data_IF_697838853115
#
_entry.id   IF_697838853115
#
_cell.length_a   1.000
_cell.length_b   1.000
_cell.length_c   1.000
_cell.angle_alpha   90.00
_cell.angle_beta   90.00
_cell.angle_gamma   90.00
#
_symmetry.space_group_name_H-M   'P 1'
#
loop_
_entity.id
_entity.type
_entity.pdbx_description
1 polymer ?
#
# COMPACT_ATOMS: atom_id res chain seq x y z
N UNK A 1 15.88 39.86 35.72
CA UNK A 1 14.44 39.25 35.58
C UNK A 1 14.41 39.85 34.57
N UNK A 2 15.25 40.18 33.31
CA UNK A 2 14.50 40.31 32.03
C UNK A 2 15.40 39.61 31.15
N UNK A 3 15.69 38.02 31.53
CA UNK A 3 16.22 36.78 30.53
C UNK A 3 15.32 35.75 30.88
N UNK A 4 14.41 35.70 31.93
CA UNK A 4 13.25 34.89 32.07
C UNK A 4 12.03 35.12 31.24
N UNK A 5 11.57 36.34 31.32
CA UNK A 5 10.04 36.64 30.11
C UNK A 5 10.54 36.07 29.03
N UNK A 6 11.98 36.35 28.15
CA UNK A 6 11.60 36.09 26.94
C UNK A 6 12.00 34.41 26.76
N UNK A 7 12.40 33.52 27.71
CA UNK A 7 12.26 32.34 27.31
C UNK A 7 10.38 31.85 27.76
N UNK A 8 9.99 32.37 28.41
CA UNK A 8 8.29 32.02 27.92
C UNK A 8 7.66 32.39 27.15
N UNK A 9 8.08 32.92 26.62
CA UNK A 9 6.75 33.49 25.56
C UNK A 9 7.94 32.43 23.87
N UNK A 10 8.59 32.22 24.18
CA UNK A 10 9.08 31.04 23.18
C UNK A 10 8.89 30.03 23.17
N UNK A 11 8.41 29.15 24.81
CA UNK A 11 8.15 27.93 25.01
C UNK A 11 6.27 28.15 24.76
N UNK A 12 5.81 29.27 24.77
CA UNK A 12 4.38 29.37 24.42
C UNK A 12 4.10 29.58 23.07
N UNK A 13 4.98 30.10 22.46
CA UNK A 13 4.81 30.05 20.92
C UNK A 13 5.24 28.76 19.91
N UNK A 14 6.02 28.04 21.08
CA UNK A 14 6.16 26.61 20.03
C UNK A 14 4.96 25.59 21.00
N UNK A 15 4.34 25.47 21.78
CA UNK A 15 3.32 25.21 22.08
C UNK A 15 1.95 25.00 21.44
N UNK A 16 1.99 26.66 21.21
CA UNK A 16 0.49 26.87 20.07
C UNK A 16 1.20 26.50 18.75
N UNK A 17 2.70 26.46 18.12
CA UNK A 17 2.39 25.53 16.37
C UNK A 17 2.62 24.05 16.60
N UNK A 18 2.77 23.63 17.81
CA UNK A 18 2.60 22.14 18.22
C UNK A 18 0.90 21.75 18.03
N UNK A 19 0.42 22.52 18.96
CA UNK A 19 -1.02 22.38 19.40
C UNK A 19 -1.88 22.68 17.58
N UNK A 20 -1.40 23.05 16.81
CA UNK A 20 -1.72 23.72 15.33
C UNK A 20 -0.97 22.46 14.46
N UNK A 21 -0.71 21.95 14.49
CA UNK A 21 0.13 20.71 13.70
C UNK A 21 -0.39 19.58 14.67
N UNK A 22 -1.22 19.24 15.59
CA UNK A 22 -1.72 18.00 16.05
C UNK A 22 -2.96 18.33 15.72
N UNK A 23 -3.84 18.96 15.31
CA UNK A 23 -5.19 19.25 14.88
C UNK A 23 -5.20 18.98 13.34
N UNK A 24 -4.49 19.00 12.76
CA UNK A 24 -4.08 19.21 11.49
C UNK A 24 -3.93 17.49 10.71
N UNK A 25 -3.81 16.66 11.45
CA UNK A 25 -3.49 15.32 10.94
C UNK A 25 -4.70 14.37 11.59
N UNK A 26 -5.98 14.57 12.10
CA UNK A 26 -7.09 14.10 12.15
C UNK A 26 -8.10 14.52 11.20
N UNK A 27 -8.16 15.51 10.41
CA UNK A 27 -9.23 16.24 9.38
C UNK A 27 -9.06 14.90 8.34
N UNK A 28 -10.16 13.85 8.10
CA UNK A 28 -9.80 12.86 6.59
C UNK A 28 -9.74 14.05 5.23
N UNK A 29 -8.08 13.51 4.65
CA UNK A 29 -8.30 13.89 3.48
C UNK A 29 -9.29 14.86 2.90
N UNK A 30 -9.27 15.64 2.36
CA UNK A 30 -10.39 16.36 1.51
C UNK A 30 -10.16 15.25 0.55
N UNK A 31 -11.88 14.69 0.00
CA UNK A 31 -11.71 14.09 -1.36
C UNK A 31 -10.40 14.72 -1.70
N UNK A 32 -9.78 13.66 -2.88
CA UNK A 32 -9.43 14.58 -4.02
C UNK A 32 -10.51 15.27 -5.25
N UNK A 33 -9.66 16.46 -5.45
CA UNK A 33 -10.95 17.21 -6.28
C UNK A 33 -11.26 16.29 -7.08
N UNK A 34 -12.37 16.38 -7.22
CA UNK A 34 -12.92 15.36 -8.38
C UNK A 34 -12.81 16.47 -9.64
N UNK A 35 -12.02 15.55 -10.55
CA UNK A 35 -11.54 16.13 -11.86
C UNK A 35 -13.06 16.56 -12.24
N UNK A 36 -13.59 17.67 -12.07
CA UNK A 36 -14.83 17.81 -12.65
C UNK A 36 -14.91 17.73 -14.20
N UNK A 37 -15.31 16.39 -14.76
CA UNK A 37 -15.30 16.15 -15.96
C UNK A 37 -16.14 16.90 -16.91
N UNK A 38 -16.84 17.79 -16.48
CA UNK A 38 -18.02 18.53 -17.32
C UNK A 38 -17.38 19.70 -17.89
N UNK A 39 -15.94 20.48 -17.73
CA UNK A 39 -15.38 21.66 -18.60
C UNK A 39 -13.86 20.34 -19.30
N UNK A 40 -14.60 20.81 -20.60
CA UNK A 40 -13.23 20.41 -21.51
C UNK A 40 -11.78 20.63 -20.97
N UNK A 41 -10.55 20.22 -20.98
CA UNK A 41 -9.69 20.78 -20.59
C UNK A 41 -8.99 21.61 -21.30
N UNK A 42 -8.56 22.55 -20.75
CA UNK A 42 -8.17 24.25 -21.18
C UNK A 42 -6.66 24.22 -22.06
N UNK A 43 -6.02 23.08 -21.06
CA UNK A 43 -4.46 22.58 -21.66
C UNK A 43 -4.22 21.49 -22.22
N UNK A 44 -3.45 21.89 -23.35
CA UNK A 44 -2.74 20.82 -24.18
C UNK A 44 -1.67 19.86 -22.77
N UNK A 45 -2.41 18.52 -23.00
CA UNK A 45 -1.59 17.50 -21.88
C UNK A 45 -1.84 16.22 -22.50
N UNK A 46 -0.85 15.38 -21.22
CA UNK A 46 -0.47 14.08 -22.17
C UNK A 46 -1.09 12.99 -20.90
N UNK A 47 -1.19 12.10 -21.04
CA UNK A 47 -1.20 10.95 -20.10
C UNK A 47 -0.25 10.34 -19.74
N UNK A 48 -0.07 10.33 -18.28
CA UNK A 48 1.46 10.43 -17.80
C UNK A 48 2.69 9.42 -18.31
N UNK A 49 2.25 8.10 -19.08
CA UNK A 49 2.69 6.80 -19.99
C UNK A 49 3.73 7.44 -21.20
N UNK A 50 2.77 9.11 -21.09
CA UNK A 50 3.59 9.53 -22.69
C UNK A 50 4.80 11.00 -22.01
N UNK A 51 5.72 9.92 -21.50
CA UNK A 51 6.67 11.16 -20.76
C UNK A 51 8.03 11.12 -21.44
N UNK A 52 9.23 11.73 -21.12
CA UNK A 52 10.54 11.34 -21.57
C UNK A 52 10.70 10.10 -21.46
N UNK A 53 11.89 9.83 -22.36
CA UNK A 53 12.65 8.29 -21.91
C UNK A 53 11.67 7.26 -22.09
N UNK A 54 10.26 7.46 -22.50
CA UNK A 54 9.50 6.12 -22.72
C UNK A 54 9.90 5.69 -23.89
N UNK A 55 9.33 4.04 -24.53
CA UNK A 55 9.06 3.02 -25.14
C UNK A 55 8.02 3.19 -25.79
N UNK A 56 7.81 4.05 -27.43
CA UNK A 56 6.53 3.89 -28.03
C UNK A 56 6.81 2.37 -29.02
N UNK A 57 5.17 1.92 -28.40
CA UNK A 57 5.48 0.15 -28.98
C UNK A 57 5.05 0.45 -30.58
N UNK A 58 6.26 -0.55 -31.05
CA UNK A 58 6.25 -0.80 -32.82
C UNK A 58 4.87 -1.16 -33.18
N UNK A 59 4.61 -0.51 -34.63
CA UNK A 59 3.13 -0.77 -34.88
C UNK A 59 3.59 0.10 -35.79
N UNK A 60 2.41 -0.33 -36.62
CA UNK A 60 1.98 0.92 -38.14
C UNK A 60 1.13 1.85 -37.93
N UNK A 61 0.22 1.74 -36.58
CA UNK A 61 -0.52 2.45 -36.13
C UNK A 61 -0.33 2.43 -34.62
N UNK A 62 1.03 2.88 -33.97
CA UNK A 62 1.15 3.36 -32.82
C UNK A 62 0.34 4.92 -32.76
N UNK A 63 -0.53 4.42 -31.17
CA UNK A 63 -1.74 5.43 -30.86
C UNK A 63 -0.93 6.17 -29.76
N UNK A 64 -1.06 7.66 -30.10
CA UNK A 64 -1.10 8.30 -28.98
C UNK A 64 -1.95 9.42 -29.02
N UNK A 65 -2.57 9.52 -27.62
CA UNK A 65 -3.68 10.90 -27.52
C UNK A 65 -3.31 11.35 -26.27
N UNK A 66 -4.11 11.73 -25.49
CA UNK A 66 -4.09 13.01 -24.54
C UNK A 66 -5.33 14.18 -24.65
N UNK A 67 -5.15 15.23 -23.90
CA UNK A 67 -5.98 16.43 -23.70
C UNK A 67 -5.78 17.63 -24.13
N UNK A 68 -6.86 18.60 -24.63
CA UNK A 68 -6.50 19.81 -25.61
C UNK A 68 -7.99 20.43 -24.95
N UNK A 69 -8.25 21.71 -25.48
CA UNK A 69 -9.29 22.98 -26.10
C UNK A 69 -10.24 21.71 -26.88
N UNK A 70 -11.52 21.92 -26.66
CA UNK A 70 -11.55 20.89 -27.31
C UNK A 70 -12.27 21.93 -28.42
N UNK A 71 -12.68 20.82 -29.56
CA UNK A 71 -11.90 21.31 -31.26
C UNK A 71 -10.98 21.66 -31.43
N UNK A 72 -9.68 21.69 -30.33
CA UNK A 72 -8.61 22.59 -31.21
C UNK A 72 -7.80 21.27 -32.46
N UNK A 73 -7.27 22.02 -33.60
CA UNK A 73 -6.00 21.60 -34.04
C UNK A 73 -4.70 21.45 -32.92
N UNK A 74 -4.91 20.17 -33.35
CA UNK A 74 -3.49 19.52 -33.08
C UNK A 74 -2.48 18.82 -33.68
N UNK A 75 -1.03 19.06 -33.98
CA UNK A 75 0.34 18.50 -35.06
C UNK A 75 0.91 18.00 -34.40
N UNK A 76 1.45 16.85 -34.63
CA UNK A 76 2.33 15.64 -33.92
C UNK A 76 3.25 15.32 -35.04
N UNK A 77 5.03 16.22 -34.42
CA UNK A 77 5.95 15.90 -35.54
C UNK A 77 6.56 15.04 -34.86
N UNK A 78 6.99 13.85 -35.43
CA UNK A 78 7.86 13.01 -34.66
C UNK A 78 9.28 12.93 -35.71
N UNK A 79 9.88 13.05 -34.71
CA UNK A 79 11.85 12.89 -36.06
C UNK A 79 11.87 11.74 -37.06
N UNK A 80 11.22 10.97 -37.07
CA UNK A 80 11.32 9.94 -38.04
C UNK A 80 10.07 9.97 -39.34
N UNK A 81 9.06 10.77 -39.27
CA UNK A 81 8.21 10.70 -40.30
C UNK A 81 8.89 12.12 -40.79
N UNK A 82 8.26 12.11 -42.04
CA UNK A 82 8.63 13.10 -43.13
C UNK A 82 7.65 14.68 -42.79
N UNK A 83 6.61 13.73 -42.93
CA UNK A 83 5.33 14.89 -42.29
C UNK A 83 4.51 14.92 -41.16
N UNK A 84 4.21 15.92 -40.46
CA UNK A 84 3.50 15.71 -38.86
C UNK A 84 2.17 14.97 -39.23
N UNK A 85 1.39 14.74 -38.48
CA UNK A 85 0.85 13.79 -38.68
C UNK A 85 -0.60 14.75 -37.87
N UNK A 86 -1.71 14.91 -38.04
CA UNK A 86 -3.30 16.28 -37.63
C UNK A 86 -3.81 15.28 -37.24
N UNK A 87 -4.58 15.52 -36.17
CA UNK A 87 -6.08 15.49 -35.66
C UNK A 87 -6.79 16.43 -34.63
N UNK A 88 -7.82 16.34 -34.40
CA UNK A 88 -8.30 17.49 -33.41
C UNK A 88 -8.93 17.02 -32.25
N UNK A 89 -8.82 17.41 -31.29
CA UNK A 89 -9.65 17.15 -30.01
C UNK A 89 -11.16 17.22 -30.43
N UNK A 90 -12.16 16.09 -29.62
CA UNK A 90 -13.20 16.20 -29.53
C UNK A 90 -14.01 17.61 -29.00
N UNK A 91 -15.38 17.48 -28.58
CA UNK A 91 -15.95 18.01 -27.55
C UNK A 91 -16.07 17.75 -26.44
N UNK A 92 -15.47 16.66 -25.71
CA UNK A 92 -14.64 16.61 -24.58
C UNK A 92 -13.63 16.55 -24.34
N UNK A 93 -12.86 17.54 -25.54
CA UNK A 93 -11.37 17.56 -25.40
C UNK A 93 -10.35 16.98 -25.04
N UNK A 94 -10.65 15.41 -25.82
CA UNK A 94 -9.81 14.06 -25.95
C UNK A 94 -9.07 14.11 -27.52
N UNK A 95 -7.87 13.53 -27.49
CA UNK A 95 -7.64 13.43 -29.02
C UNK A 95 -6.95 12.22 -29.37
N UNK A 96 -7.04 11.41 -30.53
CA UNK A 96 -5.95 10.50 -30.67
C UNK A 96 -5.21 10.50 -32.04
N UNK A 97 -4.10 10.43 -32.06
CA UNK A 97 -3.27 10.11 -33.28
C UNK A 97 -2.64 8.99 -33.47
N UNK A 98 -2.34 8.54 -35.13
CA UNK A 98 -1.53 7.12 -34.94
C UNK A 98 -0.52 7.74 -36.02
N UNK A 99 0.77 7.34 -35.16
CA UNK A 99 2.05 7.86 -36.22
C UNK A 99 2.25 6.22 -36.22
N UNK A 100 3.22 6.02 -37.33
CA UNK A 100 3.59 4.83 -38.18
C UNK A 100 5.05 4.22 -37.65
N UNK A 101 5.16 3.82 -36.75
CA UNK A 101 6.85 3.53 -35.54
C UNK A 101 6.54 2.06 -36.06
N UNK A 102 7.19 1.30 -37.15
CA UNK A 102 7.70 0.12 -37.49
C UNK A 102 9.17 -0.26 -37.10
N UNK A 103 10.13 0.53 -36.98
CA UNK A 103 11.49 0.52 -37.19
C UNK A 103 11.87 0.33 -35.77
N UNK A 104 12.25 -0.64 -35.13
CA UNK A 104 12.80 -0.37 -33.76
C UNK A 104 14.18 0.32 -33.39
N UNK A 105 14.13 1.23 -32.25
CA UNK A 105 15.36 2.10 -32.14
C UNK A 105 15.04 3.35 -31.54
N UNK A 106 16.29 4.47 -31.87
CA UNK A 106 16.01 5.99 -31.22
C UNK A 106 17.65 5.74 -31.03
N UNK A 107 17.54 7.48 -30.17
CA UNK A 107 16.47 8.12 -29.54
C UNK A 107 15.80 8.69 -30.81
N UNK A 108 14.42 9.06 -30.69
CA UNK A 108 13.87 9.97 -31.13
C UNK A 108 13.17 11.17 -30.45
N UNK A 109 12.98 12.27 -31.66
CA UNK A 109 12.08 13.35 -30.35
C UNK A 109 10.60 12.94 -31.34
N UNK A 110 9.40 13.32 -30.15
CA UNK A 110 7.88 13.39 -30.85
C UNK A 110 7.66 15.05 -29.75
N UNK A 111 7.06 15.74 -31.06
CA UNK A 111 6.82 17.38 -30.56
C UNK A 111 4.95 17.23 -31.18
N UNK A 112 4.53 18.03 -30.13
CA UNK A 112 2.85 18.05 -30.14
C UNK A 112 2.54 19.47 -29.89
N UNK A 113 1.68 19.84 -30.89
CA UNK A 113 1.20 21.14 -30.59
C UNK A 113 0.02 21.54 -30.99
N UNK A 114 -0.96 22.75 -29.90
CA UNK A 114 -2.54 23.18 -29.89
C UNK A 114 -2.03 24.14 -29.73
N UNK A 115 -2.01 25.61 -30.87
CA UNK A 115 -2.11 27.01 -30.76
C UNK A 115 -0.41 27.04 -30.67
N UNK A 116 -0.70 27.69 -29.33
CA UNK A 116 0.96 28.35 -28.75
C UNK A 116 1.73 27.79 -27.89
N UNK A 117 0.95 26.51 -27.40
CA UNK A 117 0.85 25.38 -26.12
C UNK A 117 2.01 24.33 -27.34
N UNK A 118 2.75 23.95 -27.20
CA UNK A 118 3.72 22.59 -27.62
C UNK A 118 4.41 21.60 -26.00
N UNK A 119 4.67 20.62 -26.44
CA UNK A 119 5.10 19.72 -26.10
C UNK A 119 5.72 18.59 -26.82
N UNK A 120 7.47 18.25 -25.75
CA UNK A 120 8.29 17.62 -26.61
C UNK A 120 8.36 16.48 -25.58
N UNK A 121 8.36 15.10 -26.32
CA UNK A 121 8.86 13.90 -25.24
C UNK A 121 9.87 13.60 -26.40
N UNK A 122 11.25 13.70 -25.19
CA UNK A 122 12.77 13.53 -25.61
C UNK A 122 13.20 12.31 -25.49
N UNK A 123 14.19 11.63 -26.06
CA UNK A 123 14.48 9.96 -25.86
C UNK A 123 13.68 8.77 -26.01
N UNK A 124 12.84 9.47 -26.82
CA UNK A 124 11.63 8.46 -26.98
C UNK A 124 12.59 6.88 -27.77
N UNK A 125 12.24 5.99 -27.36
CA UNK A 125 12.65 4.74 -28.13
C UNK A 125 11.14 4.27 -28.99
N UNK A 126 11.35 3.37 -29.90
CA UNK A 126 10.59 2.51 -30.46
C UNK A 126 11.01 1.40 -30.64
N UNK A 127 9.92 0.43 -29.83
CA UNK A 127 10.22 -0.85 -29.49
C UNK A 127 9.45 -1.34 -29.03
N UNK A 128 9.06 -3.06 -28.03
CA UNK A 128 8.02 -3.70 -27.44
C UNK A 128 7.60 -3.16 -26.07
N UNK A 129 6.49 -3.22 -25.91
CA UNK A 129 6.14 -2.45 -24.74
C UNK A 129 5.32 -4.15 -24.22
N UNK A 130 6.24 -3.76 -22.41
CA UNK A 130 5.05 -5.27 -22.28
C UNK A 130 4.53 -4.65 -20.39
N UNK A 131 3.22 -5.33 -20.33
CA UNK A 131 2.68 -5.01 -19.03
C UNK A 131 3.49 -5.98 -17.77
N UNK A 132 3.94 -5.50 -16.82
CA UNK A 132 4.27 -6.23 -15.82
C UNK A 132 3.42 -6.50 -15.12
N UNK A 133 2.61 -6.93 -14.72
CA UNK A 133 0.60 -6.82 -13.55
C UNK A 133 1.00 -8.36 -13.11
N UNK A 134 0.16 -7.65 -11.91
CA UNK A 134 0.07 -8.93 -11.16
C UNK A 134 0.25 -8.60 -9.18
N UNK A 135 0.50 -9.54 -8.60
CA UNK A 135 0.58 -9.36 -7.14
C UNK A 135 1.54 -9.73 -6.92
N UNK A 136 2.18 -9.92 -5.32
CA UNK A 136 3.41 -10.13 -4.72
C UNK A 136 4.83 -10.38 -5.19
N UNK A 137 4.47 -11.60 -6.68
CA UNK A 137 5.50 -12.16 -6.98
C UNK A 137 5.75 -11.54 -8.62
N UNK A 138 4.68 -10.68 -8.78
CA UNK A 138 5.50 -9.63 -9.81
C UNK A 138 5.80 -8.67 -9.08
N UNK A 139 5.35 -7.99 -8.02
CA UNK A 139 5.99 -6.86 -7.22
C UNK A 139 7.27 -7.06 -6.58
N UNK A 140 7.84 -8.52 -6.71
CA UNK A 140 9.19 -8.92 -5.93
C UNK A 140 10.11 -8.27 -6.91
N UNK A 141 10.94 -7.41 -5.75
CA UNK A 141 12.04 -6.65 -6.63
C UNK A 141 13.40 -7.02 -6.76
N UNK A 142 14.17 -6.13 -7.21
CA UNK A 142 15.74 -6.91 -7.62
C UNK A 142 16.33 -6.90 -5.92
N UNK A 143 16.07 -5.31 -5.38
CA UNK A 143 16.74 -5.17 -4.19
C UNK A 143 15.62 -5.99 -2.49
N UNK A 144 16.42 -6.35 -1.91
CA UNK A 144 15.87 -6.97 -0.64
C UNK A 144 15.20 -5.56 0.15
N UNK A 145 14.17 -5.34 0.19
CA UNK A 145 13.45 -4.12 0.82
C UNK A 145 13.37 -4.39 2.96
N UNK A 146 13.96 -5.23 3.16
CA UNK A 146 13.92 -5.87 4.25
C UNK A 146 14.93 -6.79 4.88
N UNK A 147 15.69 -6.86 6.01
CA UNK A 147 16.45 -8.20 6.53
C UNK A 147 15.37 -9.58 6.73
N UNK A 148 15.50 -10.02 5.37
CA UNK A 148 15.07 -11.68 5.73
C UNK A 148 13.85 -11.39 4.04
N UNK A 149 13.57 -10.80 3.20
CA UNK A 149 12.68 -10.29 2.26
C UNK A 149 13.41 -11.09 1.46
N UNK A 150 11.94 -10.74 0.02
CA UNK A 150 12.37 -11.50 -1.11
C UNK A 150 13.33 -10.79 -2.10
N UNK A 151 14.21 -10.21 -2.10
CA UNK A 151 15.50 -9.70 -3.14
C UNK A 151 15.45 -11.00 -4.05
N UNK A 152 16.35 -10.74 -4.79
CA UNK A 152 16.96 -11.72 -5.82
C UNK A 152 18.37 -12.39 -5.32
N UNK A 153 18.88 -13.46 -5.54
CA UNK A 153 19.77 -13.84 -5.58
C UNK A 153 21.16 -13.03 -6.40
N UNK A 154 21.93 -12.65 -5.86
CA UNK A 154 23.34 -12.24 -6.36
C UNK A 154 22.79 -10.54 -6.26
N UNK A 155 22.21 -10.15 -5.56
CA UNK A 155 21.71 -8.39 -5.72
C UNK A 155 22.56 -7.69 -6.50
N UNK A 156 23.38 -7.29 -5.45
CA UNK A 156 24.95 -6.64 -5.80
C UNK A 156 25.58 -6.90 -7.24
N UNK A 157 25.68 -8.01 -7.67
CA UNK A 157 26.16 -8.29 -8.89
C UNK A 157 25.33 -8.02 -9.82
N UNK A 158 23.27 -7.95 -9.79
CA UNK A 158 23.07 -7.65 -10.74
C UNK A 158 22.47 -6.34 -10.53
N UNK A 159 22.83 -5.28 -9.39
CA UNK A 159 22.57 -3.74 -9.57
C UNK A 159 24.06 -3.21 -10.27
N UNK A 160 25.32 -3.64 -9.98
CA UNK A 160 26.27 -3.56 -10.69
C UNK A 160 25.83 -3.42 -12.14
N UNK A 161 25.73 -4.73 -12.59
CA UNK A 161 25.24 -5.14 -14.36
C UNK A 161 24.06 -4.31 -14.91
N UNK A 162 23.50 -3.54 -14.26
CA UNK A 162 21.80 -3.14 -14.67
C UNK A 162 21.84 -1.63 -15.73
N UNK A 163 22.98 -1.76 -15.69
CA UNK A 163 22.86 -0.12 -16.39
C UNK A 163 22.70 -1.02 -18.30
N UNK A 164 21.55 -1.12 -18.55
CA UNK A 164 20.44 -0.94 -19.70
C UNK A 164 20.08 0.04 -20.60
N UNK A 165 20.50 0.94 -21.20
CA UNK A 165 20.18 2.17 -22.04
C UNK A 165 18.73 1.62 -22.93
N UNK A 166 18.85 0.47 -23.25
CA UNK A 166 17.65 0.08 -24.62
C UNK A 166 16.39 -0.64 -23.77
N UNK A 167 16.48 -0.27 -22.40
CA UNK A 167 15.68 -0.67 -21.28
C UNK A 167 14.65 0.31 -20.23
N UNK A 168 13.28 0.58 -20.71
CA UNK A 168 12.98 1.86 -19.97
C UNK A 168 11.43 1.27 -18.88
N UNK A 169 11.98 1.73 -17.80
CA UNK A 169 10.82 0.86 -16.85
C UNK A 169 9.95 1.85 -16.28
N UNK A 170 8.52 1.83 -16.69
CA UNK A 170 7.42 2.76 -15.64
C UNK A 170 6.84 2.32 -14.80
N UNK A 171 7.08 2.84 -13.56
CA UNK A 171 6.47 1.90 -12.68
C UNK A 171 5.07 2.96 -12.27
N UNK A 172 3.79 2.01 -11.69
CA UNK A 172 2.76 3.23 -11.56
C UNK A 172 2.33 2.76 -10.08
N UNK A 173 1.95 3.85 -9.92
CA UNK A 173 2.04 4.26 -8.01
C UNK A 173 0.92 3.58 -7.59
N UNK A 174 0.72 3.29 -6.42
CA UNK A 174 -0.34 2.37 -6.45
C UNK A 174 -1.88 2.81 -6.35
N UNK A 175 -2.92 2.33 -6.81
CA UNK A 175 -3.78 3.29 -6.61
C UNK A 175 -5.16 2.01 -6.83
N UNK A 176 -6.20 2.18 -6.07
CA UNK A 176 -7.39 1.37 -6.09
C UNK A 176 -8.50 2.46 -6.97
N UNK A 177 -9.04 1.99 -7.70
CA UNK A 177 -10.23 2.32 -8.92
C UNK A 177 -11.04 1.38 -8.73
N UNK A 178 -12.76 2.09 -8.84
CA UNK A 178 -13.44 0.76 -9.20
C UNK A 178 -14.07 1.32 -10.16
N UNK A 179 -13.60 2.00 -11.39
CA UNK A 179 -13.37 2.45 -12.93
C UNK A 179 -11.97 2.40 -13.39
N UNK A 180 -12.15 2.08 -14.66
CA UNK A 180 -10.97 2.71 -15.46
C UNK A 180 -10.58 3.67 -15.56
N UNK A 181 -8.89 3.84 -15.18
CA UNK A 181 -8.79 5.49 -15.24
C UNK A 181 -8.45 5.49 -16.96
N UNK A 182 -8.31 7.15 -16.96
CA UNK A 182 -7.91 7.53 -18.63
C UNK A 182 -6.44 7.79 -17.76
N UNK A 183 -5.71 7.96 -16.96
CA UNK A 183 -4.18 8.03 -16.52
C UNK A 183 -4.33 7.86 -15.59
N UNK A 184 -2.73 7.44 -14.78
CA UNK A 184 -1.86 6.96 -13.91
C UNK A 184 -0.97 7.87 -13.27
N UNK A 185 -0.61 7.89 -12.06
CA UNK A 185 1.01 8.36 -11.89
C UNK A 185 2.35 7.33 -12.11
N UNK A 186 3.25 7.93 -12.32
CA UNK A 186 4.44 7.12 -12.71
C UNK A 186 5.22 8.23 -14.18
N UNK A 187 6.50 7.77 -13.67
CA UNK A 187 7.53 8.52 -14.92
C UNK A 187 8.25 7.13 -15.37
N UNK A 188 8.71 7.39 -16.69
CA UNK A 188 10.01 6.56 -17.20
C UNK A 188 11.20 6.51 -16.48
N UNK A 189 11.87 5.64 -16.81
CA UNK A 189 12.78 5.78 -16.11
C UNK A 189 13.89 4.71 -17.16
N UNK A 190 15.16 5.28 -17.54
CA UNK A 190 16.49 4.82 -18.01
C UNK A 190 17.03 3.19 -17.09
N UNK A 191 17.18 2.24 -17.67
CA UNK A 191 16.95 1.57 -16.64
C UNK A 191 18.67 1.33 -15.93
N UNK A 192 19.24 1.46 -15.47
CA UNK A 192 20.28 1.46 -14.43
C UNK A 192 19.99 1.10 -12.75
N UNK A 193 21.11 1.13 -11.84
CA UNK A 193 21.01 0.77 -10.64
C UNK A 193 20.17 1.16 -9.74
N UNK A 194 19.82 2.46 -9.80
CA UNK A 194 19.04 2.92 -9.47
C UNK A 194 17.61 3.02 -9.59
N UNK A 195 16.92 2.87 -10.57
CA UNK A 195 15.62 2.75 -11.03
C UNK A 195 15.70 1.36 -11.06
N UNK A 196 16.59 0.19 -11.25
CA UNK A 196 15.86 -1.43 -11.05
C UNK A 196 15.62 -1.77 -9.95
N UNK A 197 16.37 -1.38 -8.93
CA UNK A 197 16.50 -1.60 -7.55
C UNK A 197 14.76 -1.86 -7.07
N UNK A 198 14.01 -1.03 -7.24
CA UNK A 198 12.90 -1.24 -6.26
C UNK A 198 12.13 -1.77 -7.76
N UNK A 199 12.30 -1.94 -8.66
CA UNK A 199 11.20 -2.85 -10.02
C UNK A 199 11.36 -3.54 -9.83
N UNK A 200 10.18 -4.77 -10.65
CA UNK A 200 9.59 -6.03 -10.52
C UNK A 200 10.76 -6.81 -11.29
N UNK A 201 11.43 -7.53 -10.43
CA UNK A 201 12.59 -8.44 -11.15
C UNK A 201 12.08 -9.35 -11.66
N UNK A 202 10.90 -9.68 -12.03
CA UNK A 202 10.36 -10.63 -12.55
C UNK A 202 10.47 -10.04 -13.97
N UNK A 203 9.72 -8.12 -14.16
CA UNK A 203 10.20 -7.89 -15.59
C UNK A 203 11.05 -7.44 -15.86
N UNK A 204 11.99 -7.28 -14.83
CA UNK A 204 13.22 -6.52 -15.44
C UNK A 204 14.71 -8.02 -16.28
N UNK A 205 14.03 -9.19 -15.33
CA UNK A 205 14.87 -10.39 -15.97
C UNK A 205 14.29 -11.04 -17.35
N UNK A 206 12.62 -10.29 -17.48
CA UNK A 206 12.24 -10.93 -18.84
C UNK A 206 12.51 -10.03 -19.77
N UNK A 207 12.08 -8.96 -19.68
CA UNK A 207 12.76 -7.62 -20.56
C UNK A 207 13.48 -7.67 -20.83
N UNK A 208 15.14 -8.10 -19.80
CA UNK A 208 16.80 -8.28 -20.54
C UNK A 208 16.98 -9.35 -21.34
N UNK A 209 16.28 -10.60 -21.15
CA UNK A 209 16.41 -11.82 -21.91
C UNK A 209 15.51 -11.32 -23.39
N UNK A 210 14.72 -10.63 -23.45
CA UNK A 210 13.95 -10.26 -25.13
C UNK A 210 14.41 -9.37 -25.40
N UNK A 211 15.31 -8.53 -24.87
CA UNK A 211 15.89 -7.29 -25.48
C UNK A 211 17.62 -8.31 -26.07
N UNK A 212 18.22 -9.13 -24.91
CA UNK A 212 19.17 -9.90 -25.56
C UNK A 212 18.81 -10.77 -26.85
N UNK A 213 17.70 -11.30 -26.90
CA UNK A 213 17.34 -12.33 -27.93
C UNK A 213 16.94 -11.64 -29.50
N UNK A 214 16.65 -10.13 -29.19
CA UNK A 214 16.18 -9.61 -30.40
C UNK A 214 16.88 -8.30 -30.53
N UNK A 215 17.62 -7.61 -29.94
CA UNK A 215 18.06 -6.13 -30.05
C UNK A 215 16.93 -5.20 -30.05
N UNK A 216 15.32 -5.38 -29.99
CA UNK A 216 14.41 -4.88 -29.76
C UNK A 216 14.61 -4.08 -28.36
N UNK A 217 14.37 -2.15 -28.38
CA UNK A 217 14.18 -1.68 -26.99
C UNK A 217 12.82 -2.42 -26.45
N UNK A 218 13.11 -2.22 -24.95
CA UNK A 218 12.26 -2.79 -24.19
C UNK A 218 11.36 -1.57 -23.25
N UNK A 219 10.40 -1.65 -23.38
CA UNK A 219 9.29 -0.80 -22.20
C UNK A 219 8.88 -1.64 -21.46
N UNK A 220 8.87 -1.40 -20.12
CA UNK A 220 8.54 -2.63 -19.46
C UNK A 220 7.60 -1.60 -17.96
N UNK A 221 6.28 -1.94 -18.19
CA UNK A 221 5.10 -0.98 -17.43
C UNK A 221 5.14 -1.41 -16.24
N UNK A 222 5.25 -1.56 -14.82
CA UNK A 222 4.85 -1.70 -13.99
C UNK A 222 3.52 -1.59 -13.14
N UNK A 223 2.41 -2.44 -13.41
CA UNK A 223 0.93 -2.39 -12.72
C UNK A 223 1.08 -3.31 -11.62
N UNK A 224 1.91 -3.46 -10.79
CA UNK A 224 1.80 -4.87 -9.80
C UNK A 224 1.41 -4.11 -8.10
N UNK A 225 0.88 -4.98 -7.40
CA UNK A 225 0.99 -4.49 -5.69
C UNK A 225 0.75 -5.80 -4.84
N UNK A 226 1.74 -6.31 -4.18
CA UNK A 226 1.89 -7.36 -3.12
C UNK A 226 0.14 -7.24 -2.35
N UNK A 227 0.16 -8.36 -1.65
CA UNK A 227 -1.20 -8.20 -0.74
C UNK A 227 -2.13 -7.45 -1.19
N UNK A 228 -2.00 -7.59 -2.37
CA UNK A 228 -3.75 -6.93 -2.84
C UNK A 228 -4.10 -8.38 -3.57
N UNK A 229 -5.31 -8.90 -3.66
CA UNK A 229 -6.31 -10.04 -3.74
C UNK A 229 -6.13 -10.50 -5.52
N UNK A 230 -6.01 -11.95 -5.13
CA UNK A 230 -5.71 -12.50 -6.79
C UNK A 230 -7.15 -11.73 -8.23
N UNK A 231 -8.32 -11.08 -6.81
CA UNK A 231 -9.21 -11.34 -7.49
C UNK A 231 -9.31 -10.06 -8.66
N UNK A 232 -8.69 -9.09 -7.81
CA UNK A 232 -8.64 -7.92 -8.88
C UNK A 232 -7.79 -7.65 -9.69
N UNK A 233 -7.08 -8.65 -9.69
CA UNK A 233 -6.41 -8.73 -11.28
C UNK A 233 -7.17 -9.96 -12.48
N UNK A 234 -8.58 -10.75 -11.57
CA UNK A 234 -9.16 -11.18 -12.49
C UNK A 234 -10.60 -10.79 -12.97
N UNK A 235 -10.71 -10.46 -14.33
CA UNK A 235 -11.83 -9.82 -14.93
C UNK A 235 -13.38 -11.00 -14.26
N UNK A 236 -13.85 -9.78 -14.23
CA UNK A 236 -15.45 -10.07 -13.38
C UNK A 236 -16.18 -11.02 -14.19
N UNK A 237 -15.87 -11.32 -15.49
CA UNK A 237 -16.67 -12.69 -16.37
C UNK A 237 -15.29 -13.67 -15.99
N UNK A 238 -14.29 -14.15 -15.13
CA UNK A 238 -13.70 -14.86 -14.71
C UNK A 238 -13.83 -15.60 -13.32
N UNK A 239 -14.64 -14.24 -12.72
CA UNK A 239 -15.01 -14.59 -11.74
C UNK A 239 -16.55 -14.99 -10.97
N UNK A 240 -17.25 -14.74 -11.92
CA UNK A 240 -18.54 -14.87 -12.53
C UNK A 240 -18.64 -16.24 -11.97
N UNK A 241 -17.72 -17.36 -12.18
CA UNK A 241 -18.18 -18.60 -12.10
C UNK A 241 -17.82 -19.68 -10.80
N UNK A 242 -17.32 -18.16 -9.70
CA UNK A 242 -17.16 -18.87 -8.33
C UNK A 242 -18.73 -18.12 -7.57
N UNK A 243 -19.03 -19.08 -7.11
CA UNK A 243 -20.37 -19.27 -6.10
C UNK A 243 -19.78 -17.99 -4.74
N UNK A 244 -19.16 -18.03 -4.52
CA UNK A 244 -18.46 -17.25 -3.33
C UNK A 244 -18.20 -15.96 -3.50
N UNK A 245 -18.08 -15.65 -5.09
CA UNK A 245 -17.67 -14.47 -5.07
C UNK A 245 -18.84 -13.47 -5.78
N UNK A 246 -20.03 -14.10 -6.09
CA UNK A 246 -21.04 -13.15 -6.31
C UNK A 246 -21.34 -11.81 -5.44
N UNK A 247 -21.26 -12.20 -4.02
CA UNK A 247 -21.49 -11.52 -2.97
C UNK A 247 -20.15 -9.96 -3.34
N UNK A 248 -19.12 -10.07 -3.39
CA UNK A 248 -17.95 -9.51 -3.84
C UNK A 248 -18.28 -8.82 -5.08
N UNK A 249 -18.71 -9.28 -6.71
CA UNK A 249 -18.91 -8.76 -7.47
C UNK A 249 -19.74 -8.04 -7.34
N UNK A 250 -21.11 -8.00 -6.51
CA UNK A 250 -22.36 -7.15 -6.49
C UNK A 250 -21.44 -5.98 -5.72
N UNK A 251 -20.90 -6.40 -4.62
CA UNK A 251 -20.00 -5.23 -3.61
C UNK A 251 -19.53 -4.54 -5.00
N UNK A 252 -18.57 -4.63 -5.78
CA UNK A 252 -17.40 -4.00 -6.65
C UNK A 252 -18.82 -3.44 -7.55
N UNK A 253 -19.60 -3.98 -8.25
CA UNK A 253 -20.56 -3.26 -9.14
C UNK A 253 -21.45 -2.10 -8.24
N UNK A 254 -21.66 -2.13 -6.69
CA UNK A 254 -22.32 -1.31 -6.35
C UNK A 254 -21.34 -0.13 -5.96
N UNK A 255 -20.18 -0.41 -6.05
CA UNK A 255 -18.57 0.46 -5.90
C UNK A 255 -18.67 1.83 -7.07
N UNK A 256 -18.77 0.85 -8.06
CA UNK A 256 -18.46 1.10 -9.26
C UNK A 256 -19.95 1.96 -9.48
N UNK A 257 -21.09 1.92 -8.93
CA UNK A 257 -22.35 2.79 -9.66
C UNK A 257 -22.75 3.61 -8.47
N UNK A 258 -22.55 3.67 -7.39
CA UNK A 258 -22.95 4.36 -6.36
C UNK A 258 -21.85 4.43 -4.96
N UNK A 259 -20.63 5.00 -5.01
CA UNK A 259 -19.48 5.15 -4.27
C UNK A 259 -20.06 6.32 -3.23
N UNK A 260 -20.70 6.73 -3.23
CA UNK A 260 -21.58 7.41 -1.88
C UNK A 260 -22.10 6.74 -0.48
N UNK A 261 -22.18 5.90 -1.34
CA UNK A 261 -23.31 4.41 -0.46
C UNK A 261 -22.47 3.75 0.65
N UNK A 262 -20.93 3.60 -0.10
CA UNK A 262 -20.25 2.44 0.07
C UNK A 262 -19.23 2.25 1.50
N UNK A 263 -18.85 3.77 1.40
CA UNK A 263 -17.92 4.28 2.92
C UNK A 263 -18.37 4.01 4.49
N UNK A 264 -20.01 3.78 4.20
CA UNK A 264 -20.54 3.96 5.69
C UNK A 264 -21.39 2.10 5.38
N UNK A 265 -21.42 2.13 4.37
CA UNK A 265 -21.89 0.31 3.88
C UNK A 265 -21.06 -0.68 4.42
N UNK A 266 -19.80 -0.28 3.87
CA UNK A 266 -18.54 -1.33 4.22
C UNK A 266 -18.01 -0.92 6.19
N UNK A 267 -17.88 0.07 6.54
CA UNK A 267 -17.58 0.29 8.14
C UNK A 267 -18.64 -0.56 8.77
N UNK A 268 -20.16 -0.71 8.68
CA UNK A 268 -20.96 -1.15 9.18
C UNK A 268 -20.72 -3.03 8.90
N UNK A 269 -20.72 -3.06 7.62
CA UNK A 269 -20.45 -5.10 7.31
C UNK A 269 -18.94 -5.04 8.22
N UNK A 270 -18.01 -4.48 8.20
CA UNK A 270 -16.88 -4.81 9.05
C UNK A 270 -17.50 -4.51 11.04
N UNK A 271 -18.07 -3.98 11.05
CA UNK A 271 -18.62 -3.87 12.55
C UNK A 271 -19.56 -4.94 12.67
N UNK A 272 -20.15 -5.43 11.84
CA UNK A 272 -21.17 -6.54 11.67
C UNK A 272 -20.25 -7.91 12.22
N UNK A 273 -19.38 -7.90 11.07
CA UNK A 273 -18.75 -9.32 11.35
C UNK A 273 -17.64 -9.30 12.51
N UNK A 274 -16.72 -8.47 12.84
CA UNK A 274 -16.26 -8.37 14.01
C UNK A 274 -16.91 -8.38 14.92
N UNK A 275 -18.56 -7.98 15.06
CA UNK A 275 -19.12 -8.52 16.33
C UNK A 275 -19.99 -9.92 16.37
N UNK A 276 -19.99 -10.82 15.22
CA UNK A 276 -20.26 -12.17 14.81
C UNK A 276 -18.58 -13.08 15.17
N UNK A 277 -17.35 -12.33 14.80
CA UNK A 277 -16.42 -12.77 15.66
C UNK A 277 -16.63 -12.99 17.12
N UNK A 278 -16.58 -11.83 17.84
CA UNK A 278 -16.83 -11.45 19.49
C UNK A 278 -17.85 -13.02 19.91
N UNK A 279 -18.96 -13.04 19.28
CA UNK A 279 -20.19 -14.31 19.13
C UNK A 279 -19.23 -15.31 19.29
N UNK A 280 -18.50 -15.87 18.13
CA UNK A 280 -18.01 -17.32 17.95
C UNK A 280 -16.26 -17.18 19.00
N UNK A 281 -15.66 -15.92 19.22
CA UNK A 281 -14.78 -15.87 19.69
C UNK A 281 -14.28 -14.93 21.02
N UNK A 282 -15.35 -15.43 21.96
CA UNK A 282 -15.10 -13.73 22.83
C UNK A 282 -14.38 -13.34 23.52
N UNK A 283 -14.58 -11.71 23.20
CA UNK A 283 -13.59 -10.77 23.99
C UNK A 283 -12.77 -11.57 25.40
N UNK A 284 -11.58 -11.26 25.58
CA UNK A 284 -10.86 -11.71 26.72
C UNK A 284 -11.37 -11.11 27.93
N UNK A 285 -11.99 -11.84 28.65
CA UNK A 285 -12.44 -11.72 30.25
C UNK A 285 -11.31 -11.56 31.28
N UNK A 286 -12.23 -10.45 32.32
CA UNK A 286 -10.86 -10.23 33.06
C UNK A 286 -10.45 -11.76 33.99
N UNK A 287 -8.79 -11.73 34.27
CA UNK A 287 -8.81 -12.77 34.96
C UNK A 287 -7.53 -12.37 35.66
N UNK A 288 -7.29 -12.70 37.02
CA UNK A 288 -6.38 -12.58 37.94
C UNK A 288 -5.28 -13.36 37.42
N UNK A 289 -4.07 -12.16 37.80
CA UNK A 289 -2.42 -12.33 37.29
C UNK A 289 -2.45 -13.80 37.83
N UNK A 290 -1.45 -14.41 37.17
CA UNK A 290 -1.32 -16.09 38.12
C UNK A 290 -2.24 -17.00 37.78
N UNK A 291 -3.03 -16.99 36.80
CA UNK A 291 -4.45 -17.82 36.63
C UNK A 291 -3.87 -18.70 36.15
N UNK A 292 -4.23 -20.30 36.08
CA UNK A 292 -3.85 -21.21 35.15
C UNK A 292 -4.13 -21.12 33.92
N UNK A 293 -3.74 -21.73 32.79
CA UNK A 293 -3.85 -21.14 31.42
C UNK A 293 -4.12 -23.14 30.60
N UNK A 294 -5.16 -23.61 31.13
CA UNK A 294 -5.01 -24.45 30.68
C UNK A 294 -5.30 -25.09 29.06
N UNK A 295 -4.25 -25.79 28.43
CA UNK A 295 -4.56 -26.05 26.96
C UNK A 295 -3.84 -24.41 26.13
N UNK A 296 -2.88 -23.73 27.02
CA UNK A 296 -2.02 -22.52 26.15
C UNK A 296 -1.18 -23.22 26.17
N UNK A 297 -0.19 -23.19 25.01
CA UNK A 297 1.19 -23.20 24.86
C UNK A 297 1.95 -21.77 24.74
N UNK A 298 3.00 -22.01 24.48
CA UNK A 298 4.22 -20.93 24.44
C UNK A 298 5.08 -20.51 23.76
N UNK A 299 4.77 -19.30 22.99
CA UNK A 299 5.41 -18.31 21.68
C UNK A 299 6.23 -17.21 21.84
N UNK A 300 7.40 -17.16 21.40
CA UNK A 300 8.14 -16.06 21.24
C UNK A 300 7.73 -14.61 21.00
N UNK A 301 7.41 -13.49 21.11
CA UNK A 301 6.89 -12.22 20.93
C UNK A 301 8.02 -11.57 20.97
N UNK A 302 8.16 -10.46 20.15
CA UNK A 302 7.73 -10.61 18.45
C UNK A 302 8.79 -12.20 18.24
N UNK A 303 7.91 -12.43 17.18
CA UNK A 303 8.39 -13.48 16.40
C UNK A 303 7.23 -13.81 15.31
N UNK A 304 7.65 -14.57 14.54
CA UNK A 304 6.63 -15.29 13.41
C UNK A 304 6.11 -16.67 14.09
N UNK A 305 4.43 -17.27 13.57
CA UNK A 305 4.22 -18.17 14.48
C UNK A 305 5.20 -19.58 14.07
N UNK A 306 5.69 -20.11 14.76
CA UNK A 306 6.52 -21.68 14.50
C UNK A 306 5.72 -22.88 15.18
N UNK A 307 6.31 -24.15 15.00
CA UNK A 307 5.69 -25.18 15.87
C UNK A 307 4.31 -25.52 15.41
N UNK A 308 3.66 -25.52 16.84
CA UNK A 308 1.88 -26.19 16.84
C UNK A 308 1.48 -24.99 16.07
N UNK A 309 1.97 -23.74 15.75
CA UNK A 309 1.12 -22.82 15.34
C UNK A 309 1.53 -22.08 13.61
N UNK A 310 2.27 -22.94 13.26
CA UNK A 310 2.84 -22.48 11.91
C UNK A 310 1.92 -22.89 10.96
N UNK A 311 1.69 -22.08 9.91
CA UNK A 311 0.42 -22.16 8.87
C UNK A 311 -1.18 -22.28 9.66
N UNK A 312 -1.53 -21.86 10.73
CA UNK A 312 -2.52 -21.74 11.46
C UNK A 312 -3.31 -20.22 10.79
N UNK A 313 -4.62 -20.88 9.72
CA UNK A 313 -5.24 -19.28 9.72
C UNK A 313 -6.32 -19.20 10.81
N UNK A 314 -6.69 -18.16 11.08
CA UNK A 314 -8.20 -18.36 12.44
C UNK A 314 -7.75 -17.19 13.22
N UNK A 315 -8.00 -17.41 14.28
CA UNK A 315 -8.09 -16.21 15.50
C UNK A 315 -6.63 -17.01 16.11
N UNK A 316 -5.46 -16.51 16.94
CA UNK A 316 -4.85 -16.72 17.63
C UNK A 316 -5.07 -15.56 19.01
N UNK A 317 -4.70 -16.28 20.38
CA UNK A 317 -5.01 -15.29 21.05
C UNK A 317 -3.51 -15.46 22.02
N UNK A 318 -2.80 -14.34 22.29
CA UNK A 318 -1.76 -14.15 22.78
C UNK A 318 -1.67 -13.53 24.25
N UNK A 319 -1.11 -14.09 25.27
CA UNK A 319 -1.39 -13.39 26.61
C UNK A 319 -0.04 -13.30 27.21
N UNK A 320 0.29 -11.81 28.08
CA UNK A 320 1.55 -11.79 29.01
C UNK A 320 0.93 -11.21 30.20
N UNK A 321 1.81 -11.63 31.16
CA UNK A 321 2.01 -10.94 32.11
C UNK A 321 2.76 -10.15 32.54
N UNK A 322 2.67 -9.22 33.77
CA UNK A 322 4.08 -7.82 33.74
C UNK A 322 3.34 -7.62 35.02
N UNK A 323 4.77 -7.03 35.61
CA UNK A 323 4.14 -6.07 36.42
C UNK A 323 4.54 -4.32 36.22
N UNK A 324 3.67 -3.55 36.72
CA UNK A 324 3.64 -2.04 36.03
C UNK A 324 4.63 -1.38 37.41
N UNK A 325 5.56 -0.65 36.29
CA UNK A 325 6.71 0.02 37.39
C UNK A 325 5.79 1.15 37.99
N UNK A 326 6.27 1.63 39.53
CA UNK A 326 5.11 2.57 40.03
C UNK A 326 5.65 3.65 39.39
N UNK A 327 6.66 3.87 38.65
CA UNK A 327 6.95 5.53 38.10
C UNK A 327 6.04 5.72 36.65
N UNK A 328 5.23 4.53 36.16
CA UNK A 328 4.22 4.40 35.26
C UNK A 328 2.67 4.15 35.90
N UNK A 329 2.44 4.11 37.16
CA UNK A 329 1.13 3.95 37.78
C UNK A 329 0.10 5.34 37.93
N UNK A 330 -0.93 5.45 37.17
CA UNK A 330 -1.55 6.84 37.09
C UNK A 330 -1.44 7.31 36.24
N UNK A 331 -0.16 6.73 35.04
CA UNK A 331 0.05 8.03 33.78
C UNK A 331 -0.86 7.09 32.88
N UNK A 332 -1.04 8.12 31.79
CA UNK A 332 -1.62 7.67 30.07
C UNK A 332 -0.27 6.75 29.58
N UNK A 333 -0.87 5.61 29.55
CA UNK A 333 0.40 4.48 28.67
C UNK A 333 0.24 4.42 27.01
N UNK A 334 1.33 4.27 26.65
CA UNK A 334 1.58 3.62 25.41
C UNK A 334 1.66 2.36 25.07
N UNK A 335 0.66 1.42 24.78
CA UNK A 335 1.46 0.18 23.95
C UNK A 335 1.89 0.42 22.96
N UNK A 336 3.05 -0.01 22.67
CA UNK A 336 3.99 -0.12 21.42
C UNK A 336 4.27 -1.40 20.96
N UNK A 337 3.74 -2.21 19.82
CA UNK A 337 3.98 -3.53 19.50
C UNK A 337 4.72 -3.30 17.84
N UNK A 338 5.66 -4.29 17.91
CA UNK A 338 5.86 -4.71 16.20
C UNK A 338 4.17 -4.61 15.14
N UNK A 339 4.86 -5.01 14.20
CA UNK A 339 3.95 -5.51 12.71
C UNK A 339 3.45 -6.49 13.59
N UNK A 340 2.07 -6.56 13.05
CA UNK A 340 1.09 -7.80 13.50
C UNK A 340 0.64 -8.02 12.20
N UNK A 341 0.44 -9.10 11.80
CA UNK A 341 0.34 -9.84 10.59
C UNK A 341 -1.18 -10.81 11.24
N UNK A 342 -2.60 -10.64 10.84
CA UNK A 342 -2.94 -9.29 10.05
C UNK A 342 -3.23 -8.37 10.96
N UNK A 343 -4.69 -8.56 11.23
CA UNK A 343 -5.50 -8.09 12.67
C UNK A 343 -5.16 -8.25 13.56
N UNK A 344 -5.52 -7.16 14.69
CA UNK A 344 -5.83 -7.59 16.19
C UNK A 344 -6.72 -6.91 17.13
N UNK A 345 -7.22 -7.45 18.10
CA UNK A 345 -7.66 -6.67 19.23
C UNK A 345 -7.00 -6.52 20.41
N UNK A 346 -7.05 -5.73 21.10
CA UNK A 346 -6.23 -5.82 22.39
C UNK A 346 -7.16 -5.00 23.90
N UNK A 347 -6.67 -6.04 25.26
CA UNK A 347 -7.44 -6.09 26.29
C UNK A 347 -6.22 -5.54 26.93
N UNK A 348 -6.20 -4.94 27.83
CA UNK A 348 -5.77 -4.97 29.41
C UNK A 348 -6.65 -4.96 30.55
N UNK A 349 -5.97 -6.23 31.61
CA UNK A 349 -7.36 -6.53 32.20
C UNK A 349 -8.67 -6.94 31.73
N UNK A 350 -8.76 -7.35 30.30
CA UNK A 350 -10.23 -7.77 30.29
C UNK A 350 -11.05 -6.35 29.79
N UNK A 351 -10.52 -5.12 30.18
CA UNK A 351 -10.97 -3.99 29.22
C UNK A 351 -10.09 -3.67 27.87
N UNK A 352 -10.56 -3.60 26.81
CA UNK A 352 -10.80 -3.58 25.69
C UNK A 352 -9.62 -1.83 25.61
N UNK A 353 -8.63 -1.95 25.09
CA UNK A 353 -7.91 -0.51 24.74
C UNK A 353 -7.40 -0.60 23.78
N UNK A 354 -7.71 -1.55 22.30
CA UNK A 354 -7.26 -1.37 21.52
C UNK A 354 -7.50 -2.21 20.29
N UNK A 355 -7.01 -2.34 18.98
CA UNK A 355 -7.26 -3.01 18.06
C UNK A 355 -6.85 -2.03 16.35
N UNK A 356 -6.16 -3.36 15.78
CA UNK A 356 -6.25 -2.38 14.08
C UNK A 356 -6.99 -3.63 13.50
N UNK A 357 -8.40 -3.13 13.52
CA UNK A 357 -9.00 -4.01 12.63
C UNK A 357 -9.61 -3.85 11.05
N UNK A 358 -8.22 -3.23 10.80
CA UNK A 358 -8.42 -3.07 8.96
C UNK A 358 -7.59 -3.88 8.36
N UNK A 359 -8.04 -4.25 7.16
CA UNK A 359 -7.14 -5.40 6.43
C UNK A 359 -6.31 -4.34 5.90
N UNK A 360 -4.94 -5.39 5.49
CA UNK A 360 -4.18 -4.35 4.28
C UNK A 360 -3.10 -3.73 5.15
N UNK A 361 -3.02 -4.04 6.79
CA UNK A 361 -1.87 -3.22 7.72
C UNK A 361 -1.02 -4.06 8.24
N UNK A 362 -0.56 -5.13 7.59
CA UNK A 362 0.21 -5.98 8.50
C UNK A 362 1.62 -6.28 8.52
N UNK A 363 2.37 -5.05 7.92
CA UNK A 363 3.73 -4.46 7.89
C UNK A 363 3.57 -3.08 8.61
N UNK A 364 2.57 -2.69 9.40
CA UNK A 364 2.53 -1.48 10.45
C UNK A 364 2.50 -1.81 11.83
N UNK A 365 3.90 -1.34 12.31
CA UNK A 365 3.39 -1.41 13.55
C UNK A 365 2.49 -0.74 14.80
N UNK A 366 2.12 -1.79 15.78
CA UNK A 366 1.11 -1.17 16.22
C UNK A 366 1.13 -0.21 17.76
N UNK A 367 0.41 0.62 17.72
CA UNK A 367 0.45 1.89 18.52
C UNK A 367 -1.29 2.00 19.19
N UNK A 368 -1.08 1.87 20.77
CA UNK A 368 -2.73 1.85 21.24
C UNK A 368 -2.23 2.72 22.81
N UNK A 369 -3.12 3.56 22.70
CA UNK A 369 -3.20 4.58 24.05
C UNK A 369 -3.92 3.97 25.49
N UNK A 370 -3.32 3.65 26.42
CA UNK A 370 -4.37 3.22 27.66
C UNK A 370 -4.58 3.97 28.30
N UNK A 371 -5.82 4.24 29.10
CA UNK A 371 -5.91 5.19 29.53
C UNK A 371 -5.10 5.18 31.14
N UNK A 372 -4.91 6.59 31.95
CA UNK A 372 -4.36 6.35 33.59
C UNK A 372 -5.18 5.63 34.05
N UNK A 373 -6.50 5.40 33.90
CA UNK A 373 -7.35 4.32 35.20
C UNK A 373 -7.17 2.92 35.12
N UNK A 374 -6.02 2.47 34.35
CA UNK A 374 -5.92 1.48 33.79
C UNK A 374 -4.49 1.03 34.38
N UNK A 375 -3.71 2.01 34.59
CA UNK A 375 -2.49 2.31 34.94
C UNK A 375 -2.05 2.09 36.35
N UNK A 376 -2.32 0.91 37.03
CA UNK A 376 -2.85 0.71 38.61
C UNK A 376 -1.36 -0.06 39.15
N UNK A 377 -1.07 0.21 40.20
CA UNK A 377 0.22 -1.01 41.15
C UNK A 377 -0.20 -2.30 40.86
N UNK A 378 0.84 -3.07 40.64
CA UNK A 378 0.91 -4.59 40.70
C UNK A 378 0.68 -4.96 38.98
N UNK A 379 0.79 -6.36 39.46
CA UNK A 379 0.14 -7.43 37.98
C UNK A 379 -0.52 -6.87 36.85
N UNK A 380 -0.72 -7.17 35.79
CA UNK A 380 -1.35 -7.11 34.91
C UNK A 380 -1.40 -8.12 33.79
N UNK A 381 -2.34 -8.34 32.93
CA UNK A 381 -2.86 -9.50 31.97
C UNK A 381 -2.65 -8.32 30.95
N UNK A 382 -1.94 -8.42 29.70
CA UNK A 382 -2.23 -8.39 28.34
C UNK A 382 -2.71 -9.30 27.43
N UNK A 383 -3.67 -8.95 27.12
CA UNK A 383 -4.75 -10.34 26.21
C UNK A 383 -4.27 -9.59 24.81
N UNK A 384 -3.79 -10.45 23.36
CA UNK A 384 -4.08 -9.87 21.88
C UNK A 384 -5.17 -11.18 21.70
N UNK A 385 -6.16 -10.72 20.61
CA UNK A 385 -6.53 -11.92 19.88
C UNK A 385 -6.08 -11.12 18.43
N UNK A 386 -5.20 -12.19 17.50
CA UNK A 386 -4.61 -11.66 16.28
C UNK A 386 -5.61 -12.64 15.23
N UNK A 387 -6.28 -11.64 14.40
CA UNK A 387 -6.53 -12.41 13.31
C UNK A 387 -5.66 -12.46 12.11
N UNK A 388 -5.62 -13.99 11.70
CA UNK A 388 -4.68 -14.00 10.33
C UNK A 388 -5.48 -14.45 9.53
N UNK A 389 -5.54 -13.98 8.29
CA UNK A 389 -6.56 -14.18 7.05
C UNK A 389 -5.57 -15.13 6.32
N UNK A 390 -4.44 -15.19 6.10
CA UNK A 390 -3.18 -16.36 5.72
C UNK A 390 -2.02 -15.51 5.66
N UNK A 391 -0.80 -16.28 4.97
CA UNK A 391 0.69 -15.87 4.89
C UNK A 391 1.07 -15.66 5.84
N UNK A 392 1.70 -14.71 5.70
CA UNK A 392 3.62 -14.61 6.80
C UNK A 392 2.78 -14.19 8.04
N UNK A 393 2.66 -15.10 8.87
CA UNK A 393 2.18 -14.66 10.22
C UNK A 393 3.51 -14.53 11.36
N UNK A 394 3.31 -13.35 11.65
CA UNK A 394 4.07 -13.08 12.90
C UNK A 394 3.14 -11.81 13.71
N UNK A 395 3.98 -11.42 14.83
CA UNK A 395 4.71 -10.05 15.38
C UNK A 395 5.86 -10.03 15.41
N UNK A 396 6.26 -9.06 14.41
CA UNK A 396 7.40 -8.67 13.36
C UNK A 396 7.94 -7.72 14.42
N UNK A 397 9.38 -7.44 13.97
CA UNK A 397 10.37 -6.39 14.25
C UNK A 397 11.29 -6.86 15.87
N UNK A 398 12.50 -5.75 16.08
CA UNK A 398 13.00 -5.97 16.88
C UNK A 398 12.22 -6.16 18.23
N UNK A 399 13.12 -7.22 19.51
CA UNK A 399 12.82 -7.22 21.00
C UNK A 399 11.74 -5.96 21.08
N UNK A 400 12.92 -4.60 21.43
CA UNK A 400 12.86 -3.70 21.68
C UNK A 400 11.23 -2.34 21.16
N UNK A 401 10.81 -3.00 20.03
CA UNK A 401 9.31 -2.82 19.58
C UNK A 401 7.87 -2.87 20.21
N UNK A 402 8.12 -4.14 21.12
CA UNK A 402 7.22 -4.56 21.65
C UNK A 402 7.65 -4.26 23.19
N UNK A 403 6.79 -2.92 23.74
CA UNK A 403 6.64 -2.39 24.82
C UNK A 403 5.53 -1.33 25.25
N UNK A 404 5.74 -1.47 26.52
CA UNK A 404 4.71 -0.33 27.69
C UNK A 404 5.35 0.96 27.91
N UNK A 405 4.90 2.45 27.73
CA UNK A 405 5.78 3.75 28.13
C UNK A 405 4.63 4.09 28.47
N UNK A 406 4.82 5.23 29.24
CA UNK A 406 4.13 6.35 29.50
C UNK A 406 4.05 7.10 28.21
N UNK A 407 2.80 7.79 27.49
CA UNK A 407 2.54 8.68 26.94
C UNK A 407 3.87 9.80 26.40
N UNK A 408 3.78 10.57 27.67
CA UNK A 408 4.83 11.76 27.11
C UNK A 408 6.05 11.55 28.02
N UNK A 409 6.87 10.39 28.33
CA UNK A 409 7.83 9.82 28.64
C UNK A 409 8.92 9.28 28.32
N UNK A 410 9.29 10.26 27.20
CA UNK A 410 10.21 9.74 25.69
C UNK A 410 11.72 9.36 26.88
N UNK A 411 12.31 8.43 27.24
CA UNK A 411 13.37 7.86 27.76
C UNK A 411 12.80 7.89 29.33
N UNK A 412 11.68 7.73 29.76
CA UNK A 412 11.60 7.30 31.02
C UNK A 412 11.35 5.89 31.35
N UNK A 413 10.75 5.19 32.55
CA UNK A 413 10.66 4.08 32.69
C UNK A 413 9.65 3.22 31.63
N UNK A 414 9.99 1.82 31.26
CA UNK A 414 9.30 1.13 30.39
C UNK A 414 9.35 -0.11 30.62
N UNK A 415 7.90 -1.27 30.52
CA UNK A 415 7.89 -2.42 30.23
C UNK A 415 7.83 -2.66 28.99
N UNK A 416 9.54 -3.79 29.74
CA UNK A 416 9.96 -4.85 28.08
C UNK A 416 8.64 -5.80 27.83
N UNK A 417 8.04 -6.15 26.99
CA UNK A 417 7.12 -6.99 26.17
C UNK A 417 7.47 -8.21 25.88
N UNK A 418 8.61 -7.96 25.17
CA UNK A 418 9.65 -9.14 24.31
C UNK A 418 9.83 -10.98 25.46
N UNK A 419 9.63 -11.33 24.99
CA UNK A 419 10.11 -13.09 25.24
C UNK A 419 9.02 -13.93 25.02
N UNK A 420 8.52 -15.04 26.02
CA UNK A 420 7.74 -15.84 25.95
C UNK A 420 6.02 -15.54 26.58
N UNK A 421 5.23 -15.59 25.35
CA UNK A 421 3.69 -15.46 26.16
C UNK A 421 3.46 -16.70 25.91
N UNK A 422 2.09 -16.54 26.48
CA UNK A 422 1.10 -17.78 26.46
C UNK A 422 0.93 -17.43 25.27
N UNK A 423 0.06 -18.60 24.31
CA UNK A 423 -0.58 -19.19 23.24
C UNK A 423 -1.42 -19.61 23.15
N UNK A 424 -2.83 -19.70 22.13
CA UNK A 424 -4.00 -20.44 22.01
C UNK A 424 -4.13 -20.16 20.66
N UNK A 425 -4.58 -21.38 20.00
CA UNK A 425 -5.57 -20.87 18.58
C UNK A 425 -6.93 -20.90 19.01
N UNK A 426 -7.77 -19.67 18.76
CA UNK A 426 -8.94 -19.74 18.60
C UNK A 426 -10.15 -20.23 17.72
N UNK A 427 -10.88 -19.65 16.69
CA UNK A 427 -11.24 -20.17 15.45
C UNK A 427 -10.54 -20.17 14.19
N UNK A 428 -10.79 -20.97 13.66
CA UNK A 428 -10.10 -21.44 12.20
C UNK A 428 -10.65 -20.38 10.65
N UNK A 429 -10.11 -19.72 10.46
CA UNK A 429 -10.53 -19.09 9.43
C UNK A 429 -11.64 -19.40 8.11
N UNK A 430 -11.63 -20.97 7.93
CA UNK A 430 -12.53 -21.73 7.12
C UNK A 430 -14.16 -21.93 8.17
N UNK A 431 -14.18 -21.38 9.10
CA UNK A 431 -15.25 -21.35 10.58
C UNK A 431 -15.82 -19.62 10.40
N UNK A 432 -14.91 -19.27 9.64
CA UNK A 432 -15.76 -17.63 9.63
C UNK A 432 -15.99 -17.28 8.38
N UNK A 433 -17.06 -16.13 8.84
CA UNK A 433 -17.18 -15.46 6.82
C UNK A 433 -16.14 -14.63 6.70
N UNK A 434 -16.33 -14.81 4.88
CA UNK A 434 -14.99 -14.48 4.43
C UNK A 434 -14.79 -12.42 5.11
N UNK A 435 -13.64 -12.05 5.66
CA UNK A 435 -13.19 -10.77 5.86
C UNK A 435 -14.32 -9.89 4.98
N UNK A 436 -15.25 -8.64 5.27
CA UNK A 436 -15.59 -7.56 4.07
C UNK A 436 -14.20 -6.32 4.26
N UNK A 437 -13.53 -6.72 3.46
CA UNK A 437 -12.67 -5.58 3.29
C UNK A 437 -13.21 -4.49 2.29
N UNK A 438 -13.15 -3.32 2.76
CA UNK A 438 -12.99 -2.23 1.97
C UNK A 438 -12.28 -2.61 -0.03
N UNK A 439 -13.43 -2.00 -0.40
CA UNK A 439 -12.37 -2.22 -2.12
C UNK A 439 -11.31 -1.40 -2.25
N UNK A 440 -10.36 -1.21 -1.54
CA UNK A 440 -8.90 -0.93 -1.58
C UNK A 440 -8.11 -2.38 -2.70
N UNK A 441 -8.91 -3.15 -2.30
CA UNK A 441 -7.70 -4.77 -2.99
C UNK A 441 -8.63 -5.39 -3.80
N UNK A 442 -9.98 -4.80 -4.47
CA UNK A 442 -11.21 -5.77 -5.16
C UNK A 442 -11.19 -4.94 -6.92
#
# INVERSE_FOLDING_TARGET
>A
MTRLRAFASTLALATALAAALASACSAPLPPAPRLDLSAPPAALRLPAIFGPHMVLQRSARARIHGWAAAGSAISIQASWLADPVACRADERGTWAAELAANEPGGPHRITIQSGAQTLALDDVLIGDVWLCSGQSNMEMSIRDQAPGGFGVADEAAELAAASRPQLRLFDVENAVAPREQSDCRGEWRVCDAQSVASFSAVGYFFGAAVHAATGTPIGLVGSNWGGTRIEAWTSTSGLADFADERANLEFVRDEREHPERNVARSAARRAAWWSELDQIDPPAPRVAPGAALDGWGTLEVPAMWSGEYEGYDGTLWLRREFELPAGLVGSDLVLELGPIDDMDTVWLDGERVGGMQEAGRWTEPRRYEIPARLATAGAHVLAIRVLDTGGGVGVAGAPDASRLRARDGIGGPKVALAGAWRARRGVELAKLQRFPESGRFG
#
